data_IF_398943476076
#
_entry.id   IF_398943476076
#
_cell.length_a   1.000
_cell.length_b   1.000
_cell.length_c   1.000
_cell.angle_alpha   90.00
_cell.angle_beta   90.00
_cell.angle_gamma   90.00
#
_symmetry.space_group_name_H-M   'P 1'
#
loop_
_entity.id
_entity.type
_entity.pdbx_description
1 polymer ?
#
# COMPACT_ATOMS: atom_id res chain seq x y z
N UNK A 1 11.37 -9.15 12.10
CA UNK A 1 10.22 -8.08 12.19
C UNK A 1 8.80 -8.35 12.65
N UNK A 2 8.54 -6.80 13.33
CA UNK A 2 7.00 -7.34 13.98
C UNK A 2 5.80 -7.22 12.97
N UNK A 3 4.90 -8.32 12.61
CA UNK A 3 4.24 -8.07 11.37
C UNK A 3 3.37 -7.02 11.98
N UNK A 4 2.56 -6.01 12.89
CA UNK A 4 1.73 -5.23 13.72
C UNK A 4 2.34 -4.08 13.15
N UNK A 5 3.61 -3.95 13.13
CA UNK A 5 4.17 -2.51 12.99
C UNK A 5 4.06 -2.85 11.09
N UNK A 6 4.52 -3.92 10.43
CA UNK A 6 4.46 -3.58 8.93
C UNK A 6 2.97 -3.11 8.49
N UNK A 7 1.79 -3.80 9.08
CA UNK A 7 0.37 -3.36 8.63
C UNK A 7 0.19 -2.20 8.72
N UNK A 8 0.48 -1.82 9.94
CA UNK A 8 0.12 -0.06 10.65
C UNK A 8 0.82 0.79 9.29
N UNK A 9 2.27 0.50 9.21
CA UNK A 9 3.38 1.40 8.15
C UNK A 9 2.56 1.54 6.99
N UNK A 10 2.20 0.24 6.68
CA UNK A 10 1.79 0.12 5.06
C UNK A 10 -0.14 0.65 5.16
N UNK A 11 -0.66 0.74 5.83
CA UNK A 11 -1.94 1.13 6.13
C UNK A 11 -2.08 2.93 6.43
N UNK A 12 -1.19 3.19 7.36
CA UNK A 12 -0.51 4.51 7.28
C UNK A 12 -0.13 5.36 6.03
N UNK A 13 0.84 4.76 5.17
CA UNK A 13 1.52 5.12 3.99
C UNK A 13 -0.07 5.21 3.20
N UNK A 14 -0.28 3.90 2.78
CA UNK A 14 -1.54 4.14 1.82
C UNK A 14 -2.57 4.96 2.00
N UNK A 15 -3.11 5.39 3.73
CA UNK A 15 -3.79 6.09 3.69
C UNK A 15 -3.20 8.13 3.01
N UNK A 16 -2.40 8.26 3.92
CA UNK A 16 -1.39 9.33 3.60
C UNK A 16 -1.33 9.31 1.50
N UNK A 17 -1.14 8.50 0.76
CA UNK A 17 -0.91 8.32 -0.27
C UNK A 17 -2.48 8.41 -1.48
N UNK A 18 -3.36 7.72 -0.80
CA UNK A 18 -4.56 8.37 -1.29
C UNK A 18 -5.19 9.27 -1.12
N UNK A 19 -4.80 9.89 -0.02
CA UNK A 19 -5.42 11.30 0.18
C UNK A 19 -4.89 12.37 -0.53
N UNK A 20 -3.47 12.00 -0.89
CA UNK A 20 -2.99 12.95 -1.36
C UNK A 20 -2.91 12.85 -3.31
N UNK A 21 -3.75 11.79 -3.23
CA UNK A 21 -3.68 11.65 -4.98
C UNK A 21 -2.39 10.95 -5.51
N UNK A 22 -1.15 10.32 -4.75
CA UNK A 22 0.02 9.77 -5.25
C UNK A 22 0.05 8.19 -5.08
N UNK A 23 -0.82 7.61 -6.23
CA UNK A 23 -0.92 6.64 -6.47
C UNK A 23 -1.38 6.11 -7.82
N UNK A 24 -0.97 4.92 -8.52
CA UNK A 24 -0.85 4.18 -10.04
C UNK A 24 -2.53 4.13 -10.41
N UNK A 25 -3.40 4.07 -11.16
CA UNK A 25 -4.33 3.53 -11.02
C UNK A 25 -4.31 2.22 -12.00
N UNK A 26 -4.41 1.00 -11.33
CA UNK A 26 -5.06 -0.08 -11.90
C UNK A 26 -6.20 -0.67 -12.57
N UNK A 27 -6.57 -1.67 -12.91
CA UNK A 27 -7.60 -2.34 -13.53
C UNK A 27 -8.79 -1.84 -12.20
N UNK A 28 -10.20 -1.48 -13.23
CA UNK A 28 -11.33 -1.14 -12.43
C UNK A 28 -12.17 -2.20 -12.81
N UNK A 29 -13.09 -2.79 -11.86
CA UNK A 29 -13.95 -4.10 -11.99
C UNK A 29 -14.93 -3.52 -11.21
N UNK A 30 -16.09 -4.53 -10.97
CA UNK A 30 -17.16 -4.47 -10.85
C UNK A 30 -17.62 -4.15 -9.17
N UNK A 31 -16.54 -4.56 -8.49
CA UNK A 31 -16.11 -4.32 -7.09
C UNK A 31 -15.50 -3.12 -6.21
N UNK A 32 -14.67 -2.33 -7.26
CA UNK A 32 -13.86 -0.92 -6.91
C UNK A 32 -12.76 -1.06 -8.13
N UNK A 33 -12.38 -0.24 -7.50
CA UNK A 33 -10.78 0.40 -8.41
C UNK A 33 -9.35 -0.06 -7.91
N UNK A 34 -8.85 -1.04 -8.68
CA UNK A 34 -7.38 -1.56 -8.19
C UNK A 34 -6.76 -0.51 -8.32
N UNK A 35 -5.74 0.51 -7.01
CA UNK A 35 -5.00 1.09 -7.33
C UNK A 35 -3.84 0.43 -6.51
N UNK A 36 -2.06 0.87 -7.24
CA UNK A 36 -1.08 0.51 -6.50
C UNK A 36 -0.32 1.59 -5.83
N UNK A 37 -0.03 1.66 -4.63
CA UNK A 37 0.95 2.36 -3.94
C UNK A 37 2.38 2.06 -3.44
N UNK A 38 3.03 3.18 -3.82
CA UNK A 38 4.71 2.62 -3.60
C UNK A 38 4.86 3.26 -1.81
N UNK A 39 5.27 1.23 -0.96
CA UNK A 39 5.75 1.74 0.12
C UNK A 39 7.12 1.86 0.27
N UNK A 40 7.48 2.43 1.24
CA UNK A 40 8.55 2.79 1.41
C UNK A 40 8.62 2.41 3.20
N UNK A 41 10.00 1.33 3.74
CA UNK A 41 9.79 1.46 4.80
C UNK A 41 11.51 1.08 5.24
N UNK A 42 11.92 1.67 5.92
CA UNK A 42 13.23 1.78 6.62
C UNK A 42 13.55 0.52 7.54
N UNK A 43 14.34 0.03 6.87
CA UNK A 43 15.28 -1.95 7.75
C UNK A 43 15.40 -1.19 9.38
N UNK A 44 15.60 -1.88 10.17
CA UNK A 44 16.22 -1.81 11.44
C UNK A 44 17.56 -2.28 11.39
N UNK A 45 17.73 -3.04 10.95
CA UNK A 45 19.05 -3.68 10.63
C UNK A 45 19.99 -3.03 10.08
N UNK A 46 19.97 -2.11 9.41
CA UNK A 46 20.68 -1.70 8.49
C UNK A 46 20.62 0.34 8.21
N UNK A 47 19.47 0.35 8.79
CA UNK A 47 18.41 1.83 8.59
C UNK A 47 18.70 2.17 6.77
N UNK A 48 18.60 1.12 6.03
CA UNK A 48 18.47 0.79 4.75
C UNK A 48 16.81 1.24 4.39
N UNK A 49 16.04 1.73 3.12
CA UNK A 49 15.09 1.97 2.47
C UNK A 49 14.92 1.06 2.09
N UNK A 50 13.67 0.41 2.03
CA UNK A 50 13.79 -0.57 1.06
C UNK A 50 11.77 -0.13 0.31
N UNK A 51 11.45 -0.62 -0.64
CA UNK A 51 10.29 0.68 -1.38
C UNK A 51 9.92 -0.94 -2.27
N UNK A 52 8.58 -0.83 -2.04
CA UNK A 52 7.91 -2.00 -2.95
C UNK A 52 7.09 -1.55 -2.89
N UNK A 53 5.90 -1.83 -4.18
CA UNK A 53 4.21 -1.50 -4.42
C UNK A 53 3.64 -2.62 -3.69
N UNK A 54 2.72 -1.72 -3.72
CA UNK A 54 1.16 -2.73 -3.43
C UNK A 54 0.34 -2.34 -3.98
N UNK A 55 -0.74 -3.55 -3.90
CA UNK A 55 -2.12 -3.33 -4.69
C UNK A 55 -3.16 -3.33 -3.35
N UNK A 56 -4.07 -2.47 -3.96
CA UNK A 56 -5.13 -2.07 -2.79
C UNK A 56 -6.24 -1.95 -3.85
N UNK A 57 -7.20 -2.15 -2.86
CA UNK A 57 -9.16 -2.30 -3.63
C UNK A 57 -9.69 -0.89 -2.40
N UNK A 58 -10.26 0.05 -3.81
CA UNK A 58 -10.71 1.11 -3.53
C UNK A 58 -12.18 0.76 -3.55
N UNK A 59 -13.36 0.67 -2.52
CA UNK A 59 -14.58 0.49 -2.62
C UNK A 59 -15.75 1.50 -3.29
N UNK A 60 -16.74 1.02 -3.58
CA UNK A 60 -17.49 2.36 -3.47
C UNK A 60 -18.15 3.23 -2.38
N UNK A 61 -17.58 2.48 -1.73
CA UNK A 61 -18.21 3.21 0.28
C UNK A 61 -17.01 3.47 0.36
N UNK A 62 -16.04 4.05 0.20
CA UNK A 62 -14.61 4.71 0.41
C UNK A 62 -13.31 3.51 1.20
N UNK A 63 -13.84 2.49 1.53
CA UNK A 63 -12.94 1.97 1.80
C UNK A 63 -11.80 1.40 1.11
N UNK A 64 -10.68 1.34 1.46
CA UNK A 64 -9.45 0.88 0.91
C UNK A 64 -8.77 0.01 2.04
N UNK A 65 -8.43 -1.59 1.13
CA UNK A 65 -8.09 -2.63 1.26
C UNK A 65 -7.04 -3.20 0.80
N UNK A 66 -5.72 -3.43 1.10
CA UNK A 66 -4.93 -4.49 0.88
C UNK A 66 -5.09 -5.50 0.28
N UNK A 67 -4.80 -5.37 -1.26
CA UNK A 67 -5.34 -6.69 -1.62
C UNK A 67 -4.25 -7.64 -1.78
N UNK A 68 -2.81 -7.06 -2.21
CA UNK A 68 -1.59 -8.14 -2.97
C UNK A 68 -0.58 -6.97 -2.24
N UNK A 69 0.49 -7.46 -1.24
CA UNK A 69 1.58 -6.98 -0.91
C UNK A 69 2.26 -7.76 -1.84
N UNK A 70 2.89 -6.48 -2.85
CA UNK A 70 4.06 -7.37 -4.20
C UNK A 70 5.55 -6.92 -3.27
N UNK A 71 5.97 -7.98 -2.57
CA UNK A 71 7.28 -8.02 -1.78
C UNK A 71 8.65 -7.85 -3.55
N UNK A 72 9.28 -7.05 -2.97
CA UNK A 72 10.40 -6.73 -3.49
C UNK A 72 11.24 -8.83 -3.66
N UNK A 73 11.63 -9.25 -4.88
CA UNK A 73 12.22 -10.66 -4.70
C UNK A 73 13.06 -10.39 -5.25
#
# INVERSE_FOLDING_TARGET
MDSEYLQQEFQRQAMIAYSTGIYELDKRDDYGQRINITITIKRKDNGEYVTFQSGWMVYPDGRIVLVTPYGDR
#
